data_IF_857939488545
#
_entry.id   IF_857939488545
#
_cell.length_a   1.000
_cell.length_b   1.000
_cell.length_c   1.000
_cell.angle_alpha   90.00
_cell.angle_beta   90.00
_cell.angle_gamma   90.00
#
_symmetry.space_group_name_H-M   'P 1'
#
loop_
_entity.id
_entity.type
_entity.pdbx_description
1 polymer ?
#
# COMPACT_ATOMS: atom_id res chain seq x y z
N UNK A 1 4.84 32.18 -30.19
CA UNK A 1 3.84 31.68 -29.80
C UNK A 1 3.39 32.66 -28.62
N UNK A 2 1.99 32.30 -28.90
CA UNK A 2 1.06 33.52 -28.24
C UNK A 2 0.48 33.38 -26.76
N UNK A 3 0.52 34.08 -25.75
CA UNK A 3 0.69 34.20 -24.27
C UNK A 3 -0.84 33.68 -24.12
N UNK A 4 -2.03 33.58 -25.31
CA UNK A 4 -3.61 32.77 -25.11
C UNK A 4 -3.18 31.49 -25.61
N UNK A 5 -2.16 30.71 -26.37
CA UNK A 5 -1.95 29.54 -26.93
C UNK A 5 -1.43 28.70 -25.68
N UNK A 6 -0.50 29.36 -24.86
CA UNK A 6 0.55 28.60 -23.77
C UNK A 6 -1.28 28.58 -22.83
N UNK A 7 -1.36 29.63 -22.33
CA UNK A 7 -2.77 29.45 -21.36
C UNK A 7 -3.92 28.06 -22.07
N UNK A 8 -4.00 28.28 -22.89
CA UNK A 8 -5.11 27.27 -23.63
C UNK A 8 -4.36 25.68 -22.99
N UNK A 9 -3.39 25.69 -23.45
CA UNK A 9 -2.29 24.48 -23.62
C UNK A 9 -1.95 24.22 -21.73
N UNK A 10 -2.02 24.93 -21.11
CA UNK A 10 -1.81 24.71 -19.70
C UNK A 10 -3.03 24.65 -19.21
N UNK A 11 -4.32 25.11 -19.21
CA UNK A 11 -5.76 24.54 -19.23
C UNK A 11 -6.04 22.95 -19.34
N UNK A 12 -5.45 22.87 -20.60
CA UNK A 12 -5.76 21.42 -21.20
C UNK A 12 -4.95 20.29 -20.05
N UNK A 13 -4.02 20.83 -20.03
CA UNK A 13 -2.89 19.93 -19.18
C UNK A 13 -3.35 20.06 -17.73
N UNK A 14 -3.90 20.77 -17.10
CA UNK A 14 -4.55 21.19 -15.94
C UNK A 14 -6.36 20.24 -16.23
N UNK A 15 -6.76 20.08 -16.65
CA UNK A 15 -7.83 19.53 -17.32
C UNK A 15 -7.68 17.75 -17.16
N UNK A 16 -6.51 17.22 -17.99
CA UNK A 16 -6.05 16.17 -17.94
C UNK A 16 -4.78 15.63 -16.77
N UNK A 17 -5.65 16.54 -15.90
CA UNK A 17 -4.55 16.17 -14.72
C UNK A 17 -3.05 16.04 -14.75
N UNK A 18 -2.12 16.45 -15.52
CA UNK A 18 -0.71 16.43 -15.40
C UNK A 18 -0.48 17.68 -14.97
N UNK A 19 -0.49 18.82 -15.08
CA UNK A 19 0.30 20.06 -14.27
C UNK A 19 -1.26 20.29 -13.34
N UNK A 20 -0.67 21.08 -12.35
CA UNK A 20 -1.48 21.83 -11.12
C UNK A 20 -1.00 23.42 -10.82
N UNK A 21 -1.59 23.95 -11.14
CA UNK A 21 -1.62 25.45 -10.29
C UNK A 21 -1.63 25.92 -9.07
N UNK A 22 -0.48 26.11 -8.84
CA UNK A 22 -0.56 26.77 -7.37
C UNK A 22 -0.80 28.28 -7.44
N UNK A 23 -1.70 29.10 -7.08
CA UNK A 23 -2.31 30.23 -7.08
C UNK A 23 -0.98 31.15 -6.11
N UNK A 24 -0.41 32.27 -7.00
CA UNK A 24 1.47 32.77 -6.22
C UNK A 24 2.43 32.58 -6.61
N UNK A 25 2.71 30.69 -7.30
CA UNK A 25 3.83 30.24 -7.18
C UNK A 25 3.73 29.49 -8.89
N UNK A 26 2.96 29.08 -9.18
CA UNK A 26 3.48 28.83 -10.36
C UNK A 26 2.52 27.56 -11.00
N UNK A 27 2.75 27.05 -12.33
CA UNK A 27 2.16 25.55 -12.62
C UNK A 27 3.14 24.67 -13.24
N UNK A 28 2.93 23.35 -12.51
CA UNK A 28 3.79 22.05 -11.96
C UNK A 28 3.62 21.12 -12.46
N UNK A 29 4.22 20.48 -12.99
CA UNK A 29 4.01 18.91 -13.37
C UNK A 29 3.55 18.56 -12.04
N UNK A 30 2.47 17.53 -11.74
CA UNK A 30 1.80 16.92 -11.10
C UNK A 30 2.63 15.60 -10.97
N UNK A 31 3.28 15.43 -9.90
CA UNK A 31 4.04 14.11 -9.43
C UNK A 31 3.27 12.58 -9.35
N UNK A 32 3.12 12.25 -10.42
CA UNK A 32 2.33 10.96 -11.04
C UNK A 32 2.31 10.00 -9.76
N UNK A 33 3.82 9.95 -8.86
CA UNK A 33 4.09 9.06 -7.83
C UNK A 33 2.97 9.34 -6.36
N UNK A 34 2.60 8.10 -5.97
CA UNK A 34 1.95 8.21 -4.69
C UNK A 34 3.33 8.65 -3.80
N UNK A 35 2.94 9.59 -2.97
CA UNK A 35 3.40 10.19 -1.53
C UNK A 35 2.96 9.52 -0.61
N UNK A 36 4.13 8.21 0.35
CA UNK A 36 4.08 7.94 1.21
C UNK A 36 4.26 8.35 2.48
N UNK A 37 3.36 8.78 3.17
CA UNK A 37 4.12 9.38 4.56
C UNK A 37 4.42 8.20 5.24
N UNK A 38 5.62 7.97 5.87
CA UNK A 38 5.98 6.83 6.36
C UNK A 38 5.16 7.04 8.55
N UNK A 39 4.72 8.16 8.77
CA UNK A 39 4.43 8.35 9.66
C UNK A 39 3.10 7.97 9.64
N UNK A 40 2.03 8.19 8.93
CA UNK A 40 0.82 7.95 8.56
C UNK A 40 0.14 6.48 8.28
N UNK A 41 -0.37 5.83 9.61
CA UNK A 41 -0.96 4.48 8.95
C UNK A 41 -2.39 4.54 7.97
N UNK A 42 -1.99 4.42 7.16
CA UNK A 42 -3.03 5.06 5.90
C UNK A 42 -3.13 3.29 4.95
N UNK A 43 -4.74 2.91 4.70
CA UNK A 43 -4.70 1.92 3.70
C UNK A 43 -4.22 2.43 2.27
N UNK A 44 -4.52 1.54 1.46
CA UNK A 44 -3.88 1.31 0.42
C UNK A 44 -4.81 2.82 -0.79
N UNK A 45 -6.60 2.41 -0.26
CA UNK A 45 -7.31 2.52 -0.78
C UNK A 45 -7.78 4.29 -0.34
N UNK A 46 -7.41 4.62 1.20
CA UNK A 46 -7.51 5.53 2.15
C UNK A 46 -6.79 6.55 0.99
N UNK A 47 -5.38 6.02 1.19
CA UNK A 47 -4.80 7.18 0.24
C UNK A 47 -4.85 7.86 -0.93
N UNK A 48 -5.61 7.05 -1.52
CA UNK A 48 -5.99 7.15 -3.09
C UNK A 48 -7.41 7.88 -3.18
N UNK A 49 -8.12 7.81 -2.14
CA UNK A 49 -9.43 8.60 -2.48
C UNK A 49 -9.74 9.76 -2.82
N UNK A 50 -8.79 10.72 -1.96
CA UNK A 50 -8.71 11.93 -2.40
C UNK A 50 -8.40 11.90 -3.92
N UNK A 51 -7.73 11.09 -4.37
CA UNK A 51 -7.01 11.47 -5.77
C UNK A 51 -8.03 11.09 -7.00
N UNK A 52 -9.34 10.90 -6.63
CA UNK A 52 -10.27 10.44 -7.37
C UNK A 52 -9.77 9.47 -8.62
N UNK A 53 -9.20 8.54 -8.41
CA UNK A 53 -8.16 8.03 -9.15
C UNK A 53 -8.46 6.09 -8.88
N UNK A 54 -8.93 5.61 -10.26
CA UNK A 54 -9.10 4.25 -10.26
C UNK A 54 -8.22 3.27 -10.02
N UNK A 55 -8.56 2.57 -8.92
CA UNK A 55 -7.78 1.68 -8.04
C UNK A 55 -8.51 0.42 -7.45
N UNK A 56 -8.09 -0.56 -7.75
CA UNK A 56 -8.63 -2.27 -7.57
C UNK A 56 -7.40 -3.14 -7.02
N UNK A 57 -7.64 -4.40 -6.81
CA UNK A 57 -7.00 -5.07 -6.22
C UNK A 57 -6.69 -6.69 -7.14
N UNK A 58 -5.73 -7.35 -7.44
CA UNK A 58 -6.23 -8.87 -8.18
C UNK A 58 -5.62 -9.64 -6.77
N UNK A 59 -6.17 -10.42 -6.32
CA UNK A 59 -6.03 -11.68 -5.26
C UNK A 59 -5.60 -12.84 -6.12
N UNK A 60 -4.23 -13.57 -5.90
CA UNK A 60 -3.38 -14.42 -6.23
C UNK A 60 -3.61 -15.89 -5.53
N UNK A 61 -3.73 -15.65 -4.35
CA UNK A 61 -3.34 -16.28 -3.14
C UNK A 61 -4.99 -16.31 -1.95
N UNK A 62 -5.39 -17.16 -1.53
CA UNK A 62 -6.49 -16.74 -0.49
C UNK A 62 -6.67 -18.00 -0.19
N UNK A 63 -5.42 -18.21 0.50
CA UNK A 63 -6.04 -19.78 1.68
C UNK A 63 -6.08 -19.79 3.13
N UNK A 64 -5.86 -20.85 3.87
CA UNK A 64 -5.72 -21.09 5.33
C UNK A 64 -4.53 -21.89 5.20
N UNK A 65 -3.28 -21.42 6.34
CA UNK A 65 -2.55 -22.54 6.32
C UNK A 65 -2.31 -22.43 8.06
N UNK A 66 -1.09 -23.59 8.29
CA UNK A 66 -1.10 -23.49 9.98
C UNK A 66 0.59 -22.31 10.02
N UNK A 67 0.52 -21.83 11.13
CA UNK A 67 1.88 -20.78 11.16
C UNK A 67 3.16 -21.51 11.27
N UNK A 68 4.02 -21.25 10.91
CA UNK A 68 4.84 -21.66 11.61
C UNK A 68 5.89 -21.28 12.62
N UNK A 69 6.69 -21.54 13.10
CA UNK A 69 7.51 -21.00 14.37
C UNK A 69 8.03 -19.41 14.16
N UNK A 70 8.47 -19.21 13.28
CA UNK A 70 8.92 -17.67 12.61
C UNK A 70 7.45 -16.48 12.03
N UNK A 71 6.61 -17.62 11.70
CA UNK A 71 5.16 -16.67 11.84
C UNK A 71 4.36 -16.44 12.63
N UNK A 72 4.45 -17.45 13.69
CA UNK A 72 3.47 -17.14 14.74
C UNK A 72 4.67 -16.45 15.76
N UNK A 73 5.77 -16.23 15.96
CA UNK A 73 6.43 -15.16 16.38
C UNK A 73 5.78 -13.71 16.23
N UNK A 74 5.93 -13.79 14.56
CA UNK A 74 5.87 -12.53 14.47
C UNK A 74 3.58 -11.91 14.10
N UNK A 75 3.19 -13.16 14.46
CA UNK A 75 1.81 -12.67 14.96
C UNK A 75 1.13 -12.87 16.42
N UNK A 76 2.42 -12.96 16.94
CA UNK A 76 2.49 -13.33 18.55
C UNK A 76 0.87 -14.71 19.05
N UNK A 77 1.19 -15.58 18.19
CA UNK A 77 0.23 -16.63 18.08
C UNK A 77 1.35 -18.09 18.55
N UNK A 78 0.43 -18.64 18.97
CA UNK A 78 1.13 -19.89 19.25
C UNK A 78 1.29 -20.96 17.95
N UNK A 79 2.64 -21.70 17.45
CA UNK A 79 3.42 -22.59 16.92
C UNK A 79 1.75 -23.41 16.60
N UNK A 80 1.46 -24.19 14.90
CA UNK A 80 -0.02 -24.80 14.79
C UNK A 80 -0.90 -23.81 14.49
N UNK A 81 -1.30 -22.68 15.15
CA UNK A 81 -2.37 -21.63 15.11
C UNK A 81 -2.54 -21.29 13.22
N UNK A 82 -3.68 -21.14 13.29
CA UNK A 82 -4.41 -21.01 11.45
C UNK A 82 -4.14 -19.52 11.24
N UNK A 83 -3.84 -19.34 10.09
CA UNK A 83 -3.58 -17.93 9.61
C UNK A 83 -4.36 -17.81 8.27
N UNK A 84 -5.19 -17.17 7.42
CA UNK A 84 -5.33 -16.78 6.70
C UNK A 84 -3.43 -16.12 5.57
N UNK A 85 -3.35 -16.87 4.72
CA UNK A 85 -2.58 -16.34 3.74
C UNK A 85 -3.03 -15.51 2.44
N UNK A 86 -2.59 -14.46 2.25
CA UNK A 86 -3.39 -14.02 1.03
C UNK A 86 -2.09 -12.90 0.61
N UNK A 87 -2.33 -13.51 -0.89
CA UNK A 87 -1.00 -12.77 -1.97
C UNK A 87 -1.93 -11.85 -2.88
N UNK A 88 -2.08 -10.68 -3.27
CA UNK A 88 -2.22 -9.79 -4.06
C UNK A 88 -1.28 -8.62 -4.95
N UNK A 89 -1.66 -8.23 -6.02
CA UNK A 89 -0.66 -6.80 -6.58
C UNK A 89 -2.22 -5.88 -6.84
N UNK A 90 -1.85 -4.53 -6.38
CA UNK A 90 -3.04 -3.44 -6.36
C UNK A 90 -2.20 -2.58 -7.85
N UNK A 91 -3.72 -2.31 -8.17
CA UNK A 91 -3.73 -1.65 -9.12
C UNK A 91 -3.77 0.25 -9.26
N UNK A 92 -2.92 0.95 -9.53
CA UNK A 92 -3.46 2.20 -10.08
C UNK A 92 -4.07 2.29 -11.54
N UNK A 93 -5.14 2.65 -12.00
CA UNK A 93 -6.14 2.26 -13.31
C UNK A 93 -5.57 0.84 -13.63
N UNK A 94 -4.61 0.62 -14.77
CA UNK A 94 -4.18 -0.56 -15.50
C UNK A 94 -2.69 -1.08 -14.67
N UNK A 95 -2.21 -0.20 -14.08
CA UNK A 95 -0.49 -0.45 -13.82
C UNK A 95 -0.53 -0.60 -12.58
N UNK A 96 0.49 -1.79 -12.31
CA UNK A 96 0.70 -2.71 -11.02
C UNK A 96 1.25 -1.92 -10.65
N UNK A 97 1.25 -1.90 -9.11
CA UNK A 97 2.30 -0.46 -8.42
C UNK A 97 2.50 -1.39 -6.90
N UNK A 98 2.21 -2.79 -6.38
CA UNK A 98 2.15 -2.76 -5.44
C UNK A 98 2.32 -4.46 -5.70
N UNK A 99 3.04 -5.12 -4.39
CA UNK A 99 2.56 -6.75 -4.52
C UNK A 99 2.83 -6.68 -3.30
N UNK A 100 1.35 -7.16 -2.52
CA UNK A 100 1.08 -7.25 -1.18
C UNK A 100 1.03 -8.70 -1.02
N UNK A 101 2.21 -9.64 -0.07
CA UNK A 101 1.65 -10.85 0.77
C UNK A 101 1.32 -10.39 2.48
N UNK A 102 0.31 -11.19 2.68
CA UNK A 102 -0.62 -10.94 4.11
C UNK A 102 -0.43 -12.00 4.62
N UNK A 103 -0.40 -12.08 6.26
CA UNK A 103 -0.84 -13.26 7.07
C UNK A 103 -1.68 -12.92 8.21
N UNK A 104 -2.77 -12.81 8.23
CA UNK A 104 -3.98 -12.95 9.41
C UNK A 104 -4.36 -14.22 10.10
N UNK A 105 -4.37 -13.26 11.70
CA UNK A 105 -5.07 -14.74 12.51
C UNK A 105 -6.51 -15.56 12.21
N UNK A 106 -7.00 -16.54 11.66
CA UNK A 106 -8.07 -16.82 11.49
C UNK A 106 -9.26 -16.94 12.64
N UNK A 107 -8.76 -16.90 14.15
CA UNK A 107 -9.15 -17.01 14.90
C UNK A 107 -9.78 -15.40 15.29
N UNK A 108 -8.98 -14.19 14.89
CA UNK A 108 -9.47 -12.78 14.24
C UNK A 108 -10.58 -12.44 13.22
N UNK A 109 -10.15 -12.93 12.20
CA UNK A 109 -11.38 -12.83 11.04
C UNK A 109 -11.52 -14.23 10.71
N UNK A 110 -12.56 -15.30 11.51
CA UNK A 110 -12.94 -16.20 10.65
C UNK A 110 -13.83 -16.13 9.77
N UNK A 111 -14.33 -15.02 9.52
CA UNK A 111 -15.67 -14.56 8.30
C UNK A 111 -14.58 -13.80 6.83
N UNK A 112 -13.63 -13.83 6.99
CA UNK A 112 -12.46 -12.85 5.85
C UNK A 112 -12.79 -13.68 4.32
N UNK A 113 -12.82 -12.94 3.28
CA UNK A 113 -13.35 -13.44 2.03
C UNK A 113 -12.56 -12.75 1.15
N UNK A 114 -12.53 -13.47 0.06
CA UNK A 114 -11.68 -12.62 -1.20
C UNK A 114 -12.21 -11.62 -1.62
N UNK A 115 -13.56 -11.56 -1.83
CA UNK A 115 -14.11 -9.95 -2.14
C UNK A 115 -13.51 -8.94 -1.14
N UNK A 116 -13.06 -9.11 0.11
CA UNK A 116 -12.58 -8.63 1.29
C UNK A 116 -11.50 -8.04 1.02
N UNK A 117 -10.36 -9.19 0.40
CA UNK A 117 -9.15 -8.64 0.21
C UNK A 117 -8.59 -7.89 -1.62
N UNK A 118 -10.30 -8.14 -2.26
CA UNK A 118 -9.63 -7.36 -3.54
C UNK A 118 -10.42 -5.85 -2.96
N UNK A 119 -10.74 -5.62 -1.84
CA UNK A 119 -11.39 -4.73 -0.86
C UNK A 119 -10.58 -3.73 -0.37
N UNK A 120 -11.36 -2.87 0.56
CA UNK A 120 -9.56 -2.36 1.60
C UNK A 120 -10.09 -3.29 3.10
N UNK A 121 -9.10 -3.88 3.19
CA UNK A 121 -8.62 -4.96 4.76
C UNK A 121 -8.92 -3.97 5.98
N UNK A 122 -8.68 -2.64 5.63
CA UNK A 122 -8.79 -1.76 6.90
C UNK A 122 -10.09 -1.56 6.94
N UNK A 123 -10.75 -1.19 5.99
CA UNK A 123 -12.25 -1.09 6.27
C UNK A 123 -13.10 -2.02 6.83
N UNK A 124 -12.33 -3.31 6.30
CA UNK A 124 -13.05 -4.83 7.09
C UNK A 124 -12.70 -4.63 8.80
N UNK A 125 -11.51 -4.28 8.79
CA UNK A 125 -11.04 -4.93 10.32
C UNK A 125 -11.93 -3.56 11.22
N UNK A 126 -11.66 -2.39 10.93
CA UNK A 126 -12.45 -1.39 11.51
C UNK A 126 -13.98 -0.73 11.14
N UNK A 127 -14.65 -1.32 10.28
CA UNK A 127 -16.06 -1.03 10.08
C UNK A 127 -16.66 -2.06 9.93
N UNK A 128 -16.21 -3.29 9.27
CA UNK A 128 -16.86 -4.33 9.16
C UNK A 128 -16.74 -5.39 10.97
N UNK A 129 -15.49 -5.56 11.23
CA UNK A 129 -15.32 -6.20 12.66
C UNK A 129 -15.51 -5.20 13.75
N UNK A 130 -15.24 -3.72 13.66
CA UNK A 130 -15.21 -2.75 14.79
C UNK A 130 -13.63 -2.64 15.76
N UNK A 131 -12.77 -2.98 15.23
CA UNK A 131 -11.60 -3.47 15.59
C UNK A 131 -10.69 -2.30 15.25
N UNK A 132 -10.30 -1.66 16.63
CA UNK A 132 -9.20 -0.24 16.37
C UNK A 132 -8.13 -0.54 16.30
N UNK A 133 -7.58 -0.12 14.98
CA UNK A 133 -6.29 -0.32 14.54
C UNK A 133 -5.50 1.09 15.32
N UNK A 134 -4.46 0.81 15.91
CA UNK A 134 -3.52 1.78 16.93
C UNK A 134 -2.46 2.09 15.91
N UNK A 135 -1.41 0.97 15.65
CA UNK A 135 -0.06 1.38 14.78
C UNK A 135 0.25 -0.02 14.41
N UNK A 136 1.41 0.17 13.69
CA UNK A 136 2.19 -0.63 12.59
C UNK A 136 3.35 -0.26 12.98
N UNK A 137 4.33 -1.68 13.26
CA UNK A 137 6.03 -1.42 13.16
C UNK A 137 6.24 -1.94 11.89
N UNK A 138 6.82 -0.88 10.89
CA UNK A 138 7.35 -1.00 9.73
C UNK A 138 8.71 -1.40 9.81
N UNK A 139 9.34 -1.85 8.74
CA UNK A 139 11.20 -1.82 8.09
C UNK A 139 10.65 -1.79 6.77
N UNK A 140 11.62 -1.04 6.16
CA UNK A 140 12.14 -0.49 4.90
C UNK A 140 13.10 -0.85 4.20
N UNK A 141 13.06 -2.03 3.57
CA UNK A 141 14.60 -2.38 2.86
C UNK A 141 14.25 -2.32 1.42
N UNK A 142 15.62 -1.82 1.14
CA UNK A 142 15.88 -1.90 -0.51
C UNK A 142 16.68 -3.17 -0.65
N UNK A 143 15.88 -4.14 -2.04
CA UNK A 143 16.25 -5.27 -2.10
C UNK A 143 16.22 -5.51 -3.90
N UNK A 144 16.71 -6.10 -4.38
CA UNK A 144 16.52 -6.61 -5.96
C UNK A 144 15.56 -7.43 -6.09
N UNK A 145 14.74 -6.99 -6.82
CA UNK A 145 13.42 -7.71 -7.24
C UNK A 145 13.53 -8.89 -7.85
N UNK A 146 12.52 -10.09 -6.92
CA UNK A 146 12.42 -11.31 -7.78
C UNK A 146 11.62 -11.73 -8.32
N UNK A 147 11.84 -12.37 -9.39
CA UNK A 147 11.30 -13.12 -10.55
C UNK A 147 9.94 -12.86 -10.50
N UNK A 148 9.05 -13.38 -9.14
CA UNK A 148 7.54 -12.95 -9.06
C UNK A 148 7.33 -11.64 -9.15
N UNK A 149 8.06 -10.39 -8.09
CA UNK A 149 7.86 -9.70 -9.03
C UNK A 149 7.74 -8.97 -9.53
N UNK A 150 9.07 -9.19 -10.61
CA UNK A 150 9.63 -8.54 -11.74
C UNK A 150 8.19 -9.06 -12.34
N UNK A 151 7.37 -10.14 -12.67
CA UNK A 151 6.22 -10.46 -13.33
C UNK A 151 4.89 -10.05 -12.97
N UNK A 152 4.74 -9.55 -11.47
CA UNK A 152 3.96 -9.08 -10.91
C UNK A 152 3.47 -7.84 -11.29
N UNK A 153 4.74 -6.91 -11.07
CA UNK A 153 5.14 -5.55 -11.59
C UNK A 153 5.10 -4.80 -12.38
N UNK A 154 6.36 -5.37 -13.48
CA UNK A 154 6.52 -5.32 -14.35
C UNK A 154 7.74 -4.69 -14.44
N UNK A 155 8.76 -4.92 -13.84
CA UNK A 155 9.66 -4.20 -13.19
C UNK A 155 11.22 -4.36 -13.78
N UNK A 156 11.93 -3.54 -13.93
CA UNK A 156 13.09 -3.70 -14.28
C UNK A 156 14.14 -4.41 -12.94
N UNK A 157 15.13 -5.60 -13.92
CA UNK A 157 14.92 -6.86 -12.99
C UNK A 157 16.86 -6.01 -12.38
N UNK A 158 17.53 -4.70 -12.86
CA UNK A 158 18.21 -4.12 -13.26
C UNK A 158 18.30 -3.12 -11.96
N UNK A 159 17.29 -2.77 -11.35
CA UNK A 159 16.82 -1.49 -10.12
C UNK A 159 16.30 -2.39 -9.15
N UNK A 160 16.93 -1.69 -8.03
CA UNK A 160 16.51 -2.04 -7.03
C UNK A 160 14.95 -0.94 -6.81
N UNK A 161 14.58 -2.22 -5.78
CA UNK A 161 13.08 -2.08 -5.33
C UNK A 161 12.88 -1.77 -3.69
N UNK A 162 12.09 -1.15 -3.20
CA UNK A 162 11.41 -0.83 -1.78
C UNK A 162 10.46 -1.82 -1.13
N UNK A 163 11.32 -2.84 -0.21
CA UNK A 163 10.55 -4.10 0.48
C UNK A 163 10.00 -3.28 1.70
N UNK A 164 8.36 -3.16 2.25
CA UNK A 164 7.90 -2.79 3.35
C UNK A 164 7.84 -4.34 4.46
N UNK A 165 8.34 -4.64 5.35
CA UNK A 165 7.96 -5.67 5.92
C UNK A 165 6.77 -4.99 7.34
N UNK A 166 6.17 -5.43 7.81
CA UNK A 166 5.00 -4.50 8.60
C UNK A 166 4.76 -5.58 9.69
N UNK A 167 4.45 -5.61 10.99
CA UNK A 167 3.27 -5.83 12.01
C UNK A 167 2.32 -5.18 12.24
N UNK A 168 1.14 -5.09 12.11
CA UNK A 168 -0.28 -4.44 12.55
C UNK A 168 -0.63 -4.88 13.91
N UNK A 169 -0.93 -3.98 14.42
CA UNK A 169 -1.79 -4.01 16.32
C UNK A 169 -2.62 -2.96 16.79
N UNK A 170 -4.06 -3.71 17.03
CA UNK A 170 -4.91 -3.62 17.69
C UNK A 170 -4.67 -2.71 18.77
N UNK A 171 -5.09 -1.88 18.69
CA UNK A 171 -5.67 -0.98 20.36
C UNK A 171 -5.41 -1.65 21.66
N UNK A 172 -5.75 -2.89 21.42
CA UNK A 172 -5.85 -3.85 22.78
C UNK A 172 -4.44 -4.73 22.64
N UNK A 173 -3.43 -4.31 21.64
CA UNK A 173 -2.16 -4.80 21.93
C UNK A 173 -2.13 -6.20 21.37
N UNK A 174 -3.77 -6.80 20.38
CA UNK A 174 -3.10 -7.63 19.44
C UNK A 174 -2.47 -7.78 18.53
N UNK A 175 -1.70 -8.47 17.88
CA UNK A 175 -1.33 -8.76 16.46
C UNK A 175 -2.32 -8.89 15.31
N UNK A 176 -2.87 -8.04 14.67
CA UNK A 176 -4.18 -8.41 13.95
C UNK A 176 -3.20 -8.71 11.99
N UNK A 177 -1.99 -8.77 11.59
CA UNK A 177 -1.47 -8.88 10.60
C UNK A 177 0.11 -8.57 10.26
N UNK A 178 0.66 -9.42 9.93
CA UNK A 178 1.63 -8.99 9.31
C UNK A 178 1.72 -9.23 7.87
N UNK A 179 2.62 -8.22 7.34
CA UNK A 179 2.46 -8.33 5.87
C UNK A 179 3.97 -7.88 5.54
N UNK A 180 4.28 -8.26 4.06
CA UNK A 180 5.20 -8.01 3.38
C UNK A 180 4.91 -7.12 1.69
N UNK A 181 5.32 -6.19 1.46
CA UNK A 181 5.24 -5.13 0.26
C UNK A 181 5.72 -5.27 -0.72
N UNK A 182 5.90 -5.16 -1.89
CA UNK A 182 7.03 -4.78 -2.52
C UNK A 182 6.27 -3.53 -3.65
N UNK A 183 7.24 -2.47 -3.52
CA UNK A 183 6.73 -1.46 -4.27
C UNK A 183 7.31 -0.83 -5.62
N UNK A 184 6.86 -0.73 -6.63
CA UNK A 184 7.63 -0.33 -8.02
C UNK A 184 8.11 1.11 -7.53
N UNK A 185 9.33 1.44 -7.07
CA UNK A 185 9.84 2.91 -6.71
C UNK A 185 9.77 3.71 -7.78
N UNK A 186 9.34 3.80 -8.97
CA UNK A 186 9.32 4.75 -10.03
C UNK A 186 7.54 5.08 -10.02
N UNK A 187 6.97 4.39 -9.48
CA UNK A 187 5.04 4.88 -8.85
C UNK A 187 5.28 5.21 -7.67
N UNK A 188 6.33 5.48 -6.27
CA UNK A 188 6.05 5.77 -5.23
C UNK A 188 7.43 6.14 -4.98
N UNK A 189 7.17 7.48 -3.84
CA UNK A 189 7.75 8.30 -3.13
C UNK A 189 7.23 8.42 -1.85
N UNK A 190 8.57 7.48 -0.84
CA UNK A 190 8.22 7.53 0.64
C UNK A 190 9.12 8.45 1.36
N UNK A 191 7.90 9.72 2.36
CA UNK A 191 8.16 10.92 2.44
C UNK A 191 8.72 10.31 4.30
N UNK A 192 9.37 11.70 4.69
CA UNK A 192 9.32 11.78 6.37
C UNK A 192 8.97 13.40 6.78
N UNK A 193 8.80 13.65 7.41
CA UNK A 193 9.20 15.10 8.09
C UNK A 193 10.30 14.55 9.42
N UNK A 194 11.13 15.22 9.82
CA UNK A 194 12.56 14.99 10.71
C UNK A 194 12.37 16.62 11.45
N UNK A 195 11.80 16.32 12.82
CA UNK A 195 11.86 17.57 13.43
C UNK A 195 13.13 17.06 14.42
N UNK A 196 14.38 17.98 14.82
CA UNK A 196 15.30 18.42 15.47
C UNK A 196 14.55 18.52 16.94
N UNK A 197 14.65 17.12 17.88
CA UNK A 197 14.14 17.51 19.39
C UNK A 197 15.46 18.71 19.96
N UNK A 198 14.07 19.61 20.47
CA UNK A 198 14.97 21.03 21.29
C UNK A 198 15.49 20.42 22.38
#
# INVERSE_FOLDING_TARGET
MSRVTVRQALKLLTEEQIVESIQGSGTYVKEERVNYDIYQLTGFYEKLADRNVDTHSEVSIFEVLKADAKLAEKLNLSHDDKVWHVKRVRFIKQKPVNLEETWMPLALFPDLTWEVMENSKYHYVEQIKKLVIDRSEQELVPIMPSEEAIAALSLDPAKPILEKVSRGFLKDGRVFEYSRNVFNTDDYKFTLVARRRQ
#
